data_IF_992734570240
#
_entry.id   IF_992734570240
#
_cell.length_a   1.000
_cell.length_b   1.000
_cell.length_c   1.000
_cell.angle_alpha   90.00
_cell.angle_beta   90.00
_cell.angle_gamma   90.00
#
_symmetry.space_group_name_H-M   'P 1'
#
loop_
_entity.id
_entity.type
_entity.pdbx_description
1 polymer ?
#
# COMPACT_ATOMS: atom_id res chain seq x y z
N UNK A 1 -10.93 -1.70 -1.67
CA UNK A 1 -11.51 -1.98 0.16
C UNK A 1 -9.90 -1.63 0.92
N UNK A 2 -9.50 -0.45 1.12
CA UNK A 2 -8.74 -0.40 2.62
C UNK A 2 -9.98 -0.41 3.31
N UNK A 3 -9.62 -1.84 4.33
CA UNK A 3 -9.95 -2.03 6.15
C UNK A 3 -9.24 -2.92 6.26
N UNK A 4 -8.61 -1.94 7.08
CA UNK A 4 -7.43 -2.60 8.06
C UNK A 4 -8.97 -2.68 9.09
N UNK A 5 -9.36 -4.14 9.05
CA UNK A 5 -9.63 -4.18 10.86
C UNK A 5 -8.69 -5.23 12.09
N UNK A 6 -8.42 -4.23 13.27
CA UNK A 6 -7.79 -4.50 14.36
C UNK A 6 -8.66 -5.13 15.36
N UNK A 7 -8.92 -6.13 15.45
CA UNK A 7 -9.61 -6.69 16.69
C UNK A 7 -9.41 -8.30 17.15
N UNK A 8 -8.70 -7.99 18.42
CA UNK A 8 -8.12 -9.57 19.22
C UNK A 8 -8.86 -9.71 20.40
N UNK A 9 -9.28 -10.13 21.05
CA UNK A 9 -10.94 -11.11 20.76
C UNK A 9 -11.62 -10.38 21.50
N UNK A 10 -12.58 -11.88 21.40
CA UNK A 10 -13.33 -12.72 21.93
C UNK A 10 -14.58 -12.93 21.39
N UNK A 11 -13.99 -14.10 19.46
CA UNK A 11 -15.45 -14.67 18.99
C UNK A 11 -14.28 -14.29 17.81
N UNK A 12 -13.89 -14.79 16.80
CA UNK A 12 -13.53 -15.06 15.34
C UNK A 12 -14.06 -13.87 14.40
N UNK A 13 -13.68 -13.37 13.68
CA UNK A 13 -13.51 -13.03 12.33
C UNK A 13 -12.59 -13.03 11.53
N UNK A 14 -12.07 -13.66 10.96
CA UNK A 14 -11.05 -13.57 9.39
C UNK A 14 -12.10 -13.31 8.29
N UNK A 15 -11.76 -11.81 8.23
CA UNK A 15 -12.27 -11.08 7.00
C UNK A 15 -11.52 -11.37 5.30
N UNK A 16 -11.41 -12.57 5.19
CA UNK A 16 -11.09 -12.21 3.40
C UNK A 16 -12.05 -11.16 2.98
N UNK A 17 -11.49 -10.48 2.08
CA UNK A 17 -12.11 -9.43 1.38
C UNK A 17 -11.43 -9.30 0.21
N UNK A 18 -12.05 -10.42 -1.33
CA UNK A 18 -12.35 -10.00 -2.22
C UNK A 18 -11.10 -10.59 -3.05
N UNK A 19 -11.12 -12.16 -3.70
CA UNK A 19 -10.43 -12.62 -4.93
C UNK A 19 -11.37 -13.96 -5.21
N UNK A 20 -12.02 -13.90 -6.23
CA UNK A 20 -13.18 -15.42 -6.66
C UNK A 20 -12.76 -16.77 -5.79
N UNK A 21 -12.19 -16.96 -5.13
CA UNK A 21 -11.38 -18.17 -4.63
C UNK A 21 -10.69 -17.99 -2.66
N UNK A 22 -11.81 -18.43 -1.89
CA UNK A 22 -11.75 -18.49 -0.60
C UNK A 22 -10.52 -19.45 -0.25
N UNK A 23 -9.13 -18.84 0.37
CA UNK A 23 -8.37 -19.54 0.62
C UNK A 23 -8.61 -20.29 2.07
N UNK A 24 -8.91 -21.59 2.10
CA UNK A 24 -9.96 -21.83 3.13
C UNK A 24 -8.66 -21.96 4.65
N UNK A 25 -9.27 -21.85 5.65
CA UNK A 25 -8.37 -21.11 6.66
C UNK A 25 -7.21 -22.57 7.19
N UNK A 26 -8.03 -23.83 7.02
CA UNK A 26 -7.20 -25.02 6.89
C UNK A 26 -6.13 -25.04 6.31
N UNK A 27 -5.87 -24.30 5.04
CA UNK A 27 -4.33 -24.49 4.58
C UNK A 27 -3.78 -23.69 5.51
N UNK A 28 -3.90 -22.53 5.73
CA UNK A 28 -3.28 -21.45 6.53
C UNK A 28 -2.66 -22.15 7.72
N UNK A 29 -3.44 -22.97 8.37
CA UNK A 29 -3.51 -23.09 9.84
C UNK A 29 -2.75 -24.63 9.68
N UNK A 30 -2.47 -25.66 8.45
CA UNK A 30 -1.58 -26.67 8.40
C UNK A 30 -0.25 -26.22 8.47
N UNK A 31 0.37 -24.92 7.95
CA UNK A 31 1.79 -24.61 7.99
C UNK A 31 2.49 -24.10 9.27
N UNK A 32 1.31 -23.79 10.18
CA UNK A 32 1.53 -22.85 11.07
C UNK A 32 2.11 -22.88 12.64
N UNK A 33 1.60 -24.69 12.94
CA UNK A 33 2.04 -25.16 14.31
C UNK A 33 0.76 -24.40 15.12
N UNK A 34 0.51 -25.35 16.39
CA UNK A 34 -0.91 -25.40 17.15
C UNK A 34 -0.71 -23.89 18.29
N UNK A 35 -0.17 -22.71 18.08
CA UNK A 35 -0.07 -21.58 19.01
C UNK A 35 -0.03 -20.48 18.46
N UNK A 36 -1.37 -19.99 18.02
CA UNK A 36 -1.83 -18.76 17.06
C UNK A 36 -2.41 -17.95 17.82
N UNK A 37 -2.08 -17.19 19.12
CA UNK A 37 -3.00 -16.62 19.83
C UNK A 37 -3.49 -15.39 19.07
N UNK A 38 -2.42 -14.69 18.50
CA UNK A 38 -2.14 -13.46 17.61
C UNK A 38 -1.57 -13.65 16.48
N UNK A 39 -1.83 -13.59 14.92
CA UNK A 39 -1.44 -13.91 13.99
C UNK A 39 -1.97 -12.64 12.73
N UNK A 40 -1.22 -11.83 12.17
CA UNK A 40 -1.74 -10.99 11.34
C UNK A 40 -1.07 -11.34 9.81
N UNK A 41 -1.61 -12.23 8.86
CA UNK A 41 -1.11 -12.38 8.19
C UNK A 41 -1.45 -11.23 6.46
N UNK A 42 0.01 -11.01 6.35
CA UNK A 42 0.27 -10.30 5.02
C UNK A 42 0.27 -10.79 3.47
N UNK A 43 -0.49 -10.89 3.11
CA UNK A 43 -0.02 -11.57 1.39
C UNK A 43 0.02 -10.18 0.31
N UNK A 44 0.82 -10.46 -0.63
CA UNK A 44 1.14 -9.94 -2.14
C UNK A 44 -0.51 -9.94 -2.73
N UNK A 45 -0.35 -8.75 -3.37
CA UNK A 45 -1.41 -8.67 -3.91
C UNK A 45 -1.22 -8.89 -5.22
N UNK A 46 -1.52 -9.99 -6.09
CA UNK A 46 -1.47 -10.41 -7.45
C UNK A 46 -2.92 -9.97 -8.18
N UNK A 47 -3.04 -9.89 -9.42
CA UNK A 47 -4.40 -9.61 -10.54
C UNK A 47 -4.29 -11.67 -10.54
N UNK A 48 -5.32 -12.34 -10.29
CA UNK A 48 -6.03 -13.43 -10.73
C UNK A 48 -6.56 -13.71 -11.80
N UNK A 49 -5.25 -13.50 -13.22
CA UNK A 49 -5.57 -13.36 -14.13
C UNK A 49 -4.94 -14.64 -14.52
N UNK A 50 -6.19 -15.92 -14.85
CA UNK A 50 -5.11 -17.42 -15.51
C UNK A 50 -5.01 -17.23 -16.78
N UNK A 51 -3.38 -16.92 -17.06
CA UNK A 51 -2.46 -17.37 -17.96
C UNK A 51 -0.96 -17.68 -17.39
N UNK A 52 -0.60 -18.87 -17.48
CA UNK A 52 0.55 -19.52 -18.10
C UNK A 52 1.88 -19.26 -17.71
N UNK A 53 1.59 -18.40 -16.29
CA UNK A 53 3.23 -18.20 -15.45
C UNK A 53 2.55 -18.19 -14.13
N UNK A 54 3.13 -19.65 -13.59
CA UNK A 54 3.01 -19.77 -12.08
C UNK A 54 3.17 -18.64 -11.35
N UNK A 55 2.59 -17.55 -10.79
CA UNK A 55 2.82 -16.56 -9.97
C UNK A 55 3.01 -16.91 -8.52
N UNK A 56 4.08 -17.23 -8.08
CA UNK A 56 4.08 -17.74 -6.78
C UNK A 56 4.58 -16.83 -5.77
N UNK A 57 3.24 -16.40 -4.82
CA UNK A 57 2.74 -15.67 -3.87
C UNK A 57 4.14 -15.95 -2.36
N UNK A 58 4.19 -14.70 -2.20
CA UNK A 58 5.38 -14.73 -1.14
C UNK A 58 4.31 -14.37 -0.19
N UNK A 59 4.22 -14.06 1.43
CA UNK A 59 3.73 -14.12 2.51
C UNK A 59 5.11 -13.79 3.50
N UNK A 60 4.34 -12.70 4.51
CA UNK A 60 4.76 -12.45 5.79
C UNK A 60 3.24 -12.43 6.81
N UNK A 61 4.09 -13.26 8.15
CA UNK A 61 2.88 -12.89 9.32
C UNK A 61 3.45 -11.95 10.16
N UNK A 62 3.06 -11.20 11.28
CA UNK A 62 3.36 -10.96 12.17
C UNK A 62 3.12 -11.29 13.51
N UNK A 63 3.68 -11.94 14.44
CA UNK A 63 3.12 -12.14 15.92
C UNK A 63 2.76 -11.11 16.59
N UNK A 64 2.12 -11.37 17.82
CA UNK A 64 2.07 -11.17 19.08
C UNK A 64 2.91 -10.76 19.80
N UNK A 65 4.24 -11.25 19.83
CA UNK A 65 5.63 -11.03 20.00
C UNK A 65 6.45 -10.36 19.67
N UNK A 66 5.84 -9.49 18.38
CA UNK A 66 6.53 -8.44 17.19
C UNK A 66 7.73 -8.95 16.61
N UNK A 67 7.62 -10.25 16.62
CA UNK A 67 8.30 -11.38 15.44
C UNK A 67 7.60 -11.26 13.98
N UNK A 68 8.31 -11.35 13.05
CA UNK A 68 7.70 -12.09 11.80
C UNK A 68 8.24 -13.42 11.32
N UNK A 69 7.43 -14.09 10.43
CA UNK A 69 7.73 -14.89 9.67
C UNK A 69 7.17 -15.00 8.09
N UNK A 70 8.07 -15.59 7.40
CA UNK A 70 7.76 -15.71 6.43
C UNK A 70 8.16 -17.06 5.28
N UNK A 71 6.96 -16.98 4.16
CA UNK A 71 7.22 -18.23 3.51
C UNK A 71 6.47 -17.97 1.98
N UNK A 72 6.71 -19.02 0.83
CA UNK A 72 6.12 -18.70 -0.50
C UNK A 72 7.22 -18.55 -1.30
N UNK A 73 7.42 -17.50 -2.39
CA UNK A 73 8.43 -17.11 -3.54
C UNK A 73 9.51 -16.76 -2.61
N UNK A 74 10.71 -16.91 -2.23
CA UNK A 74 12.20 -16.67 -1.66
C UNK A 74 12.46 -14.89 -2.80
N UNK A 75 12.52 -15.34 -4.08
CA UNK A 75 12.53 -13.92 -4.79
C UNK A 75 11.91 -12.71 -4.37
N UNK A 76 10.82 -12.90 -4.15
CA UNK A 76 9.19 -11.76 -3.37
C UNK A 76 9.23 -11.79 -2.00
N UNK A 77 10.07 -12.21 -1.27
CA UNK A 77 10.53 -12.29 0.23
C UNK A 77 10.03 -13.13 0.99
N UNK A 78 9.60 -14.09 0.14
CA UNK A 78 9.06 -15.45 1.14
C UNK A 78 10.36 -16.19 1.90
N UNK A 79 11.65 -15.60 1.83
CA UNK A 79 12.74 -15.84 2.55
C UNK A 79 13.46 -14.58 3.24
N UNK A 80 13.24 -14.16 4.28
CA UNK A 80 14.15 -13.36 4.80
C UNK A 80 14.91 -13.25 5.60
N UNK A 81 15.76 -14.78 5.57
CA UNK A 81 16.79 -14.55 6.39
C UNK A 81 17.85 -13.96 6.71
N UNK A 82 18.20 -12.60 5.34
CA UNK A 82 19.24 -11.82 5.36
C UNK A 82 19.07 -10.67 6.77
N UNK A 83 17.43 -10.54 6.92
CA UNK A 83 17.60 -9.72 7.76
C UNK A 83 16.83 -9.96 9.16
N UNK A 84 16.51 -11.57 9.21
CA UNK A 84 16.09 -12.53 9.82
C UNK A 84 16.62 -11.82 11.16
N UNK A 85 17.64 -10.99 11.91
CA UNK A 85 17.78 -10.88 13.32
C UNK A 85 17.17 -9.64 13.28
N UNK A 86 16.64 -8.60 12.24
CA UNK A 86 16.31 -7.54 12.20
C UNK A 86 14.67 -7.70 12.56
N UNK A 87 14.17 -8.69 12.64
CA UNK A 87 12.48 -9.13 12.36
C UNK A 87 12.35 -10.23 13.46
N UNK A 88 12.34 -9.73 14.55
CA UNK A 88 12.58 -10.65 15.84
C UNK A 88 11.78 -9.96 16.84
N UNK A 89 11.73 -8.52 17.06
CA UNK A 89 10.74 -7.97 18.09
C UNK A 89 9.98 -6.84 17.67
N UNK A 90 9.70 -6.06 18.35
CA UNK A 90 9.10 -4.76 17.94
C UNK A 90 8.74 -4.75 16.60
N UNK A 91 7.89 -5.56 15.61
CA UNK A 91 7.55 -5.13 14.01
C UNK A 91 6.01 -4.99 14.72
N UNK A 92 5.42 -3.70 14.51
CA UNK A 92 4.38 -3.63 14.33
C UNK A 92 2.71 -3.67 13.04
N UNK A 93 3.89 -4.01 12.00
CA UNK A 93 2.86 -3.43 10.76
C UNK A 93 3.84 -4.45 9.78
N UNK A 94 3.40 -5.22 8.93
CA UNK A 94 3.98 -5.16 7.52
C UNK A 94 2.94 -4.48 6.44
N UNK A 95 3.90 -4.62 5.37
CA UNK A 95 2.95 -4.41 4.10
C UNK A 95 4.26 -4.72 3.17
N UNK A 96 3.18 -5.19 1.87
CA UNK A 96 3.43 -6.25 1.03
C UNK A 96 3.18 -5.10 -0.44
N UNK A 97 4.01 -5.58 -1.57
CA UNK A 97 3.67 -5.01 -2.68
C UNK A 97 3.68 -5.87 -4.38
N UNK A 98 3.46 -7.34 -4.07
CA UNK A 98 3.82 -8.11 -5.07
C UNK A 98 5.07 -8.40 -5.52
N UNK A 99 6.15 -7.31 -5.13
CA UNK A 99 7.68 -8.42 -4.99
C UNK A 99 8.65 -8.14 -3.98
N UNK A 100 8.07 -7.71 -2.70
CA UNK A 100 8.64 -7.11 -1.96
C UNK A 100 7.95 -6.72 -0.57
N UNK A 101 8.87 -6.50 0.79
CA UNK A 101 7.87 -6.44 2.25
C UNK A 101 8.64 -5.29 2.71
N UNK A 102 8.29 -4.18 3.43
CA UNK A 102 8.77 -3.54 4.39
C UNK A 102 7.73 -3.71 5.95
N UNK A 103 8.84 -4.15 6.64
CA UNK A 103 8.23 -4.44 8.49
C UNK A 103 8.37 -2.81 8.59
N UNK A 104 7.40 -2.15 9.61
CA UNK A 104 7.39 -1.16 10.45
C UNK A 104 7.39 -1.66 11.91
N UNK A 105 8.77 -0.84 12.32
CA UNK A 105 8.63 -1.17 14.17
C UNK A 105 7.86 -0.25 14.57
N UNK A 106 7.98 -0.56 15.98
CA UNK A 106 7.18 0.58 16.86
C UNK A 106 7.91 1.82 17.48
N UNK A 107 9.36 1.85 17.01
CA UNK A 107 10.27 3.03 16.83
C UNK A 107 9.82 3.88 15.46
N UNK A 108 9.01 2.96 14.44
CA UNK A 108 8.92 4.20 13.28
C UNK A 108 10.17 3.58 12.19
N UNK A 109 11.53 2.87 12.51
CA UNK A 109 12.26 2.43 11.63
C UNK A 109 11.53 1.43 11.17
N UNK A 110 12.13 1.23 9.75
CA UNK A 110 11.79 0.35 8.31
C UNK A 110 12.60 -0.49 8.25
N UNK A 111 12.25 -2.06 8.18
CA UNK A 111 13.03 -3.11 7.65
C UNK A 111 12.32 -3.71 5.74
N UNK A 112 13.32 -3.63 4.90
CA UNK A 112 12.71 -4.13 4.12
C UNK A 112 13.20 -5.57 3.45
N UNK A 113 12.89 -6.06 2.46
CA UNK A 113 13.06 -7.51 2.07
C UNK A 113 12.52 -7.88 0.94
N UNK A 114 13.12 -8.95 -0.09
CA UNK A 114 12.61 -9.20 -1.20
C UNK A 114 12.91 -8.79 -2.50
N UNK A 115 12.32 -8.75 -3.56
CA UNK A 115 12.89 -8.04 -4.57
C UNK A 115 13.60 -6.68 -4.50
N UNK A 116 15.24 -6.67 -5.20
CA UNK A 116 15.58 -5.19 -4.71
C UNK A 116 14.99 -4.15 -5.67
N UNK A 117 14.44 -4.62 -6.85
CA UNK A 117 13.60 -4.02 -7.94
C UNK A 117 12.34 -3.54 -7.47
N UNK A 118 11.97 -4.13 -6.81
CA UNK A 118 10.84 -3.77 -6.18
C UNK A 118 10.21 -3.29 -4.61
N UNK A 119 11.34 -2.61 -3.95
CA UNK A 119 11.67 -1.51 -3.50
C UNK A 119 12.51 -2.82 -1.74
N UNK A 120 12.69 -3.65 -1.62
CA UNK A 120 13.10 -4.68 -1.04
C UNK A 120 14.76 -4.07 -1.12
N UNK A 121 15.46 -3.57 -1.72
CA UNK A 121 16.45 -3.02 -1.56
C UNK A 121 16.31 -1.61 -0.72
N UNK A 122 16.36 -0.42 0.03
CA UNK A 122 16.11 0.41 0.72
C UNK A 122 17.83 1.14 0.85
N UNK A 123 18.55 0.69 0.21
CA UNK A 123 19.71 1.25 1.09
C UNK A 123 19.91 2.83 1.12
N UNK A 124 19.67 3.33 -0.32
CA UNK A 124 19.70 4.52 -0.58
C UNK A 124 18.80 5.35 0.55
N UNK A 125 17.83 5.51 1.01
CA UNK A 125 17.72 5.95 1.60
C UNK A 125 16.98 5.37 3.15
N UNK A 126 18.10 4.51 3.75
CA UNK A 126 17.87 3.80 4.90
C UNK A 126 18.17 5.07 6.35
N UNK A 127 18.72 5.76 5.97
CA UNK A 127 19.22 6.91 7.04
C UNK A 127 18.01 7.64 7.02
N UNK A 128 17.03 7.34 6.26
CA UNK A 128 15.76 8.40 6.47
C UNK A 128 14.48 7.17 7.23
N UNK A 129 14.56 6.21 6.99
CA UNK A 129 13.91 4.77 7.65
C UNK A 129 14.24 4.53 9.06
N UNK A 130 15.29 5.63 9.65
CA UNK A 130 15.69 4.71 10.83
C UNK A 130 14.94 4.73 12.03
N UNK A 131 13.76 6.16 11.81
CA UNK A 131 12.28 6.06 12.91
C UNK A 131 11.64 7.29 12.55
N UNK A 132 10.57 7.54 13.04
CA UNK A 132 9.06 8.11 12.80
C UNK A 132 8.39 8.13 11.89
N UNK A 133 8.57 6.83 11.33
CA UNK A 133 7.56 6.58 10.08
C UNK A 133 6.24 5.78 10.65
N UNK A 134 5.21 6.39 10.48
CA UNK A 134 3.78 6.19 10.93
C UNK A 134 3.01 5.27 10.07
N UNK A 135 2.91 5.56 8.50
CA UNK A 135 2.67 4.67 7.83
C UNK A 135 3.45 4.56 6.38
N UNK A 136 3.21 3.20 6.07
CA UNK A 136 4.03 2.62 4.85
C UNK A 136 2.71 2.20 3.63
N UNK A 137 3.20 2.28 2.66
CA UNK A 137 2.52 2.02 1.32
C UNK A 137 2.90 1.26 0.30
N UNK A 138 2.91 0.50 -0.59
CA UNK A 138 3.09 -0.23 -1.47
C UNK A 138 2.28 -0.10 -2.36
N UNK A 139 3.10 -0.23 -3.68
CA UNK A 139 2.25 -0.23 -4.93
C UNK A 139 2.89 -1.32 -5.53
N UNK A 140 2.35 -1.80 -6.49
CA UNK A 140 3.46 -3.41 -7.54
C UNK A 140 2.52 -3.72 -8.21
N UNK A 141 2.35 -3.81 -9.89
CA UNK A 141 2.05 -5.42 -10.52
C UNK A 141 2.66 -5.22 -11.22
N UNK A 142 2.64 -4.83 -13.09
CA UNK A 142 2.98 -4.84 -14.41
C UNK A 142 4.67 -4.31 -14.69
N UNK A 143 4.71 -2.98 -13.97
CA UNK A 143 5.92 -2.07 -14.25
C UNK A 143 6.68 -1.57 -13.06
N UNK A 144 6.85 -3.19 -12.38
CA UNK A 144 7.43 -2.93 -11.09
C UNK A 144 6.61 -2.50 -9.93
N UNK A 145 7.50 -2.59 -9.09
CA UNK A 145 6.88 -2.18 -7.16
C UNK A 145 7.36 -1.01 -7.01
N UNK A 146 6.82 -0.09 -5.90
CA UNK A 146 7.52 0.88 -5.10
C UNK A 146 7.30 0.70 -3.71
N UNK A 147 7.21 1.47 -2.95
CA UNK A 147 7.05 2.03 -1.34
C UNK A 147 6.65 3.92 -1.26
N UNK A 148 5.94 4.07 -0.29
CA UNK A 148 6.03 4.82 0.30
C UNK A 148 5.89 5.22 1.26
N UNK A 149 6.78 6.44 2.49
CA UNK A 149 6.53 5.95 3.92
C UNK A 149 5.74 7.11 4.03
N UNK A 150 4.94 7.63 4.69
CA UNK A 150 4.71 8.83 5.38
C UNK A 150 5.62 8.99 7.00
N UNK A 151 5.97 9.83 7.34
CA UNK A 151 7.24 10.36 8.85
C UNK A 151 5.62 10.72 9.62
N UNK A 152 5.81 11.15 10.56
CA UNK A 152 5.32 12.29 12.45
C UNK A 152 5.33 13.50 11.80
N UNK A 153 6.33 13.74 11.24
CA UNK A 153 6.41 15.33 10.92
C UNK A 153 5.83 15.38 9.31
N UNK A 154 4.99 14.71 8.64
CA UNK A 154 4.48 14.75 7.61
C UNK A 154 5.43 15.04 6.34
N UNK A 155 6.47 14.67 6.18
CA UNK A 155 7.50 13.67 5.27
C UNK A 155 6.83 12.60 4.79
N UNK A 156 7.40 12.19 3.27
CA UNK A 156 7.58 11.26 2.78
C UNK A 156 8.62 10.86 2.44
N UNK A 157 8.91 9.36 2.25
CA UNK A 157 10.30 9.10 1.96
C UNK A 157 9.75 7.54 0.85
N UNK A 158 10.58 7.62 -0.19
CA UNK A 158 10.25 6.92 -1.77
C UNK A 158 10.74 6.05 -2.07
N UNK A 159 10.93 4.90 -2.43
CA UNK A 159 12.12 3.95 -2.90
C UNK A 159 11.40 2.88 -3.54
N UNK A 160 12.26 2.05 -4.37
CA UNK A 160 11.53 1.18 -5.82
C UNK A 160 11.72 1.39 -6.63
N UNK A 161 10.88 0.85 -7.89
CA UNK A 161 10.94 1.23 -8.93
C UNK A 161 10.89 2.38 -9.26
N UNK A 162 11.82 3.18 -10.42
CA UNK A 162 11.28 4.53 -10.98
C UNK A 162 10.08 4.62 -11.41
N UNK A 163 9.74 3.55 -12.44
CA UNK A 163 8.48 3.15 -12.95
C UNK A 163 7.33 2.93 -12.75
N UNK A 164 7.25 2.37 -11.12
CA UNK A 164 6.54 2.41 -10.81
C UNK A 164 5.91 3.82 -9.16
N UNK A 165 6.79 4.57 -9.63
CA UNK A 165 6.79 5.82 -8.53
C UNK A 165 7.67 5.95 -7.74
N UNK A 166 8.92 4.98 -7.77
CA UNK A 166 10.16 5.14 -6.70
C UNK A 166 10.67 6.20 -7.07
N UNK A 167 10.89 6.88 -7.85
CA UNK A 167 11.50 8.28 -8.44
C UNK A 167 10.32 9.17 -8.12
N UNK A 168 10.82 10.23 -6.85
CA UNK A 168 9.99 11.56 -6.31
C UNK A 168 10.66 12.74 -7.07
N UNK A 169 11.60 12.64 -7.48
CA UNK A 169 12.67 14.16 -8.07
C UNK A 169 12.17 15.16 -7.95
N UNK A 170 10.68 14.87 -8.83
CA UNK A 170 10.16 16.25 -9.74
C UNK A 170 9.17 16.60 -8.70
N UNK A 171 9.17 15.73 -7.40
CA UNK A 171 7.61 16.43 -6.48
C UNK A 171 8.78 16.24 -5.15
N UNK A 172 9.58 15.86 -4.91
CA UNK A 172 10.32 15.89 -3.90
C UNK A 172 9.78 17.40 -2.80
N UNK A 173 10.06 18.35 -3.10
CA UNK A 173 9.71 19.72 -2.92
C UNK A 173 8.51 19.57 -2.02
N UNK A 174 7.34 18.85 -2.53
CA UNK A 174 5.85 19.47 -2.36
C UNK A 174 5.51 17.85 -1.06
N UNK A 175 6.45 16.71 -0.64
CA UNK A 175 6.55 16.12 0.31
C UNK A 175 7.43 16.41 1.24
N UNK A 176 8.39 17.47 1.24
CA UNK A 176 8.45 17.70 2.85
C UNK A 176 7.79 17.73 4.05
N UNK A 177 6.56 18.09 4.08
CA UNK A 177 5.96 18.24 5.27
C UNK A 177 4.35 18.47 4.64
N UNK A 178 3.64 18.07 6.09
CA UNK A 178 1.76 18.10 6.16
C UNK A 178 1.76 16.74 5.07
N UNK A 179 1.42 16.16 4.69
CA UNK A 179 0.98 14.32 4.30
C UNK A 179 0.94 14.33 5.13
N UNK A 180 -0.42 13.70 5.48
CA UNK A 180 -1.28 12.84 6.39
C UNK A 180 -1.48 11.19 5.90
N UNK A 181 -1.19 11.25 4.62
CA UNK A 181 -1.96 9.65 4.33
C UNK A 181 -0.93 9.48 2.76
N UNK A 182 -0.45 8.57 2.83
CA UNK A 182 -0.41 7.91 1.10
C UNK A 182 -1.27 6.85 0.63
N UNK A 183 -1.53 6.96 -0.90
CA UNK A 183 -2.97 5.87 -1.22
C UNK A 183 -1.59 5.31 -2.25
N UNK A 184 -1.59 3.86 -2.40
CA UNK A 184 -0.95 3.61 -3.63
C UNK A 184 -2.02 2.79 -3.98
N UNK A 185 -2.27 2.87 -5.45
CA UNK A 185 -2.99 1.91 -6.50
C UNK A 185 -1.84 0.73 -7.58
N UNK A 186 -2.27 0.13 -8.19
CA UNK A 186 -1.37 -0.62 -9.56
C UNK A 186 -0.33 0.01 -9.79
N UNK A 187 0.27 1.39 -10.07
CA UNK A 187 1.36 1.94 -10.74
C UNK A 187 1.36 3.02 -10.14
N UNK A 188 0.87 3.85 -9.27
CA UNK A 188 1.19 5.74 -9.11
C UNK A 188 0.87 5.66 -7.59
N UNK A 189 1.26 6.97 -6.74
CA UNK A 189 0.94 7.21 -5.89
C UNK A 189 -0.15 8.40 -5.34
N UNK A 190 -0.86 8.42 -4.35
CA UNK A 190 -1.54 9.72 -3.75
C UNK A 190 -1.17 9.90 -2.02
N UNK A 191 -0.55 11.04 -2.31
CA UNK A 191 -0.20 11.95 -0.92
C UNK A 191 -1.39 12.71 -0.47
N UNK A 192 -2.24 12.52 0.70
CA UNK A 192 -3.40 13.25 1.16
C UNK A 192 -2.39 14.40 1.69
N UNK A 193 -2.56 15.25 1.56
CA UNK A 193 -2.47 16.74 2.91
C UNK A 193 -3.05 17.18 3.52
N UNK A 194 -2.92 17.76 4.90
CA UNK A 194 -3.13 18.04 5.99
C UNK A 194 -4.19 19.59 6.17
N UNK A 195 -3.88 20.02 4.61
CA UNK A 195 -4.92 21.33 4.21
C UNK A 195 -6.05 21.01 2.99
N UNK A 196 -6.03 19.49 2.87
CA UNK A 196 -6.91 18.72 1.96
C UNK A 196 -6.48 18.79 0.49
N UNK A 197 -5.68 18.87 0.15
CA UNK A 197 -4.68 19.51 -1.03
C UNK A 197 -4.32 17.61 -1.53
N UNK A 198 -4.10 17.45 -3.03
CA UNK A 198 -3.07 16.01 -3.19
C UNK A 198 -1.93 16.27 -4.26
N UNK A 199 -0.91 15.33 -3.79
CA UNK A 199 -0.09 15.40 -4.84
C UNK A 199 0.07 14.10 -4.84
N UNK A 200 0.42 13.82 -6.43
CA UNK A 200 0.28 12.43 -6.93
C UNK A 200 1.46 12.24 -8.34
N UNK A 201 1.85 10.91 -7.90
CA UNK A 201 3.33 10.65 -8.71
C UNK A 201 3.39 8.85 -9.39
N UNK A 202 4.02 8.69 -9.77
CA UNK A 202 3.92 7.17 -10.78
C UNK A 202 3.70 7.27 -11.81
N UNK A 203 3.19 6.42 -12.43
CA UNK A 203 3.01 6.42 -14.06
C UNK A 203 1.78 6.89 -14.22
N UNK A 204 2.00 7.94 -15.12
CA UNK A 204 0.97 8.95 -15.69
C UNK A 204 -0.31 8.14 -15.89
N UNK A 205 -0.20 7.62 -16.99
CA UNK A 205 -1.61 6.79 -17.18
C UNK A 205 -2.15 5.97 -16.20
N UNK A 206 -1.65 5.41 -15.48
CA UNK A 206 -2.24 5.06 -14.17
C UNK A 206 -2.71 5.81 -12.88
N UNK A 207 -2.79 6.97 -13.33
CA UNK A 207 -3.04 8.00 -12.16
C UNK A 207 -1.82 8.94 -11.67
N UNK A 208 -0.72 8.15 -11.95
CA UNK A 208 0.51 9.36 -11.42
C UNK A 208 1.00 11.10 -12.13
N UNK A 209 -0.31 10.98 -13.02
CA UNK A 209 -0.61 12.50 -13.92
C UNK A 209 -2.06 12.51 -13.29
N UNK A 210 -2.38 13.68 -12.79
CA UNK A 210 -3.37 14.38 -12.36
C UNK A 210 -3.91 16.18 -12.75
N UNK A 211 -2.67 16.55 -13.77
CA UNK A 211 -2.87 17.42 -13.96
C UNK A 211 -4.86 18.29 -14.78
N UNK A 212 -5.18 17.31 -15.28
CA UNK A 212 -6.83 17.77 -15.56
C UNK A 212 -7.77 17.48 -14.86
N UNK A 213 -7.29 17.39 -13.38
CA UNK A 213 -8.53 17.64 -12.33
C UNK A 213 -7.46 18.26 -11.37
N UNK A 214 -6.51 19.00 -11.30
CA UNK A 214 -5.17 19.83 -10.54
C UNK A 214 -6.22 20.57 -9.74
N UNK A 215 -6.90 21.48 -10.43
CA UNK A 215 -7.86 22.48 -9.55
C UNK A 215 -9.17 21.80 -8.92
N UNK A 216 -9.38 20.60 -8.65
CA UNK A 216 -10.52 20.21 -8.13
C UNK A 216 -9.66 19.52 -6.72
N UNK A 217 -8.56 19.07 -6.90
CA UNK A 217 -7.81 18.60 -5.80
C UNK A 217 -6.63 19.62 -5.02
N UNK A 218 -6.79 20.53 -5.08
CA UNK A 218 -6.10 21.92 -4.01
C UNK A 218 -6.56 22.01 -2.73
N UNK A 219 -7.78 21.29 -3.04
CA UNK A 219 -7.87 21.86 -1.21
C UNK A 219 -9.22 20.98 -0.95
N UNK A 220 -9.69 20.54 -0.16
CA UNK A 220 -10.77 20.25 0.82
C UNK A 220 -11.39 18.28 0.55
N UNK A 221 -10.15 17.57 -0.03
CA UNK A 221 -9.79 16.12 -0.27
C UNK A 221 -9.84 15.83 1.29
N UNK A 222 -10.55 14.65 1.57
CA UNK A 222 -11.17 13.81 3.02
C UNK A 222 -10.46 12.77 2.76
N UNK A 223 -10.42 12.05 1.50
CA UNK A 223 -10.43 10.22 1.40
C UNK A 223 -9.83 10.62 -0.15
N UNK A 224 -8.78 9.39 -0.31
CA UNK A 224 -8.58 8.70 -1.45
C UNK A 224 -8.54 7.30 -1.31
N UNK A 225 -9.20 6.73 -2.42
CA UNK A 225 -9.07 5.13 -2.51
C UNK A 225 -8.32 5.15 -4.20
N UNK A 226 -7.57 3.98 -4.46
CA UNK A 226 -6.80 3.61 -5.46
C UNK A 226 -7.35 2.30 -5.61
N UNK A 227 -7.56 1.98 -7.14
CA UNK A 227 -7.79 0.46 -7.57
C UNK A 227 -6.63 0.15 -8.59
N UNK A 228 -7.03 -0.53 -9.51
CA UNK A 228 -5.58 -1.37 -9.96
C UNK A 228 -5.05 0.06 -11.15
N UNK A 229 -5.08 1.12 -11.47
CA UNK A 229 -5.54 1.89 -12.57
C UNK A 229 -5.69 3.27 -12.94
N UNK A 230 -6.66 3.24 -11.53
CA UNK A 230 -7.01 4.82 -11.33
C UNK A 230 -7.60 5.19 -9.83
N UNK A 231 -7.61 6.04 -9.81
CA UNK A 231 -8.06 6.79 -8.08
C UNK A 231 -9.27 7.49 -8.19
N UNK A 232 -9.98 7.51 -6.86
CA UNK A 232 -11.18 8.57 -6.79
C UNK A 232 -10.90 8.79 -5.53
N UNK A 233 -11.11 10.57 -4.97
CA UNK A 233 -11.19 11.21 -3.90
C UNK A 233 -12.53 11.33 -3.73
N UNK A 234 -13.02 11.48 -2.49
CA UNK A 234 -14.26 12.43 -1.40
C UNK A 234 -13.35 13.47 -1.03
N UNK A 235 -14.09 15.17 -1.59
CA UNK A 235 -14.38 15.65 -0.84
C UNK A 235 -14.99 16.48 0.49
N UNK A 236 -14.84 16.93 1.06
CA UNK A 236 -15.41 17.44 2.17
C UNK A 236 -16.98 18.25 1.65
N UNK A 237 -17.00 18.62 0.95
CA UNK A 237 -18.57 18.86 0.32
C UNK A 237 -19.40 17.77 -0.42
N UNK A 238 -18.66 16.38 -0.32
CA UNK A 238 -19.18 15.39 -0.49
C UNK A 238 -19.09 15.21 -1.90
N UNK A 239 -18.60 15.93 -3.06
CA UNK A 239 -18.30 15.73 -4.08
C UNK A 239 -16.92 14.86 -4.54
N UNK A 240 -16.91 14.15 -5.52
CA UNK A 240 -16.10 12.99 -5.91
C UNK A 240 -15.24 13.45 -7.25
N UNK A 241 -13.75 13.41 -7.20
CA UNK A 241 -12.78 13.39 -8.18
C UNK A 241 -12.24 12.31 -8.28
N UNK A 242 -12.44 11.69 -9.56
CA UNK A 242 -11.58 10.87 -10.25
C UNK A 242 -10.42 10.85 -11.65
N UNK A 243 -9.77 10.35 -11.45
CA UNK A 243 -8.41 10.22 -12.51
C UNK A 243 -7.46 8.69 -12.44
N UNK A 244 -6.92 8.78 -13.56
CA UNK A 244 -6.30 7.71 -14.16
C UNK A 244 -6.59 7.14 -15.53
N UNK A 245 -6.75 5.65 -15.68
CA UNK A 245 -7.27 5.24 -16.79
C UNK A 245 -8.72 5.57 -17.03
N UNK A 246 -8.94 6.04 -18.16
CA UNK A 246 -10.64 6.12 -18.62
C UNK A 246 -11.07 5.12 -18.30
N UNK A 247 -10.80 3.52 -19.07
CA UNK A 247 -11.47 2.61 -19.37
C UNK A 247 -11.50 1.56 -17.61
N UNK A 248 -10.80 1.94 -17.08
CA UNK A 248 -10.80 1.20 -15.44
C UNK A 248 -10.64 2.18 -14.24
N UNK A 249 -11.35 2.88 -14.38
CA UNK A 249 -12.56 3.72 -13.46
C UNK A 249 -12.16 5.11 -13.25
N UNK A 250 -11.75 5.33 -13.87
CA UNK A 250 -11.71 7.33 -14.23
C UNK A 250 -13.20 7.48 -14.52
N UNK A 251 -13.56 7.14 -15.85
CA UNK A 251 -15.20 7.71 -16.54
C UNK A 251 -15.86 7.60 -15.84
N UNK A 252 -16.73 8.54 -15.02
CA UNK A 252 -18.00 8.52 -14.35
C UNK A 252 -18.78 9.34 -14.89
N UNK A 253 -18.71 9.89 -16.17
CA UNK A 253 -19.26 11.07 -16.96
C UNK A 253 -21.13 10.29 -16.70
N UNK A 254 -21.34 8.80 -16.70
CA UNK A 254 -22.61 8.43 -16.81
C UNK A 254 -23.03 8.28 -15.62
N UNK A 255 -22.26 8.80 -14.41
CA UNK A 255 -23.48 9.35 -13.01
C UNK A 255 -22.58 10.39 -12.40
N UNK A 256 -21.68 11.34 -13.28
CA UNK A 256 -20.81 12.49 -12.49
C UNK A 256 -22.25 13.37 -11.67
N UNK A 257 -23.55 13.54 -11.95
CA UNK A 257 -24.72 14.92 -11.77
C UNK A 257 -24.81 14.07 -10.43
N UNK A 258 -24.44 12.55 -10.08
CA UNK A 258 -24.76 11.92 -8.95
C UNK A 258 -23.46 12.39 -7.85
N UNK A 259 -22.49 12.45 -8.56
CA UNK A 259 -21.18 12.86 -7.38
C UNK A 259 -21.05 13.90 -7.42
N UNK A 260 -21.81 15.47 -7.25
CA UNK A 260 -21.28 16.81 -6.62
C UNK A 260 -21.71 16.82 -5.59
N UNK A 261 -22.37 16.36 -4.44
CA UNK A 261 -22.42 16.28 -3.19
C UNK A 261 -23.28 14.83 -2.60
N UNK A 262 -22.74 14.80 -1.18
CA UNK A 262 -24.02 13.87 -0.40
C UNK A 262 -22.98 12.53 -0.22
N UNK A 263 -21.61 12.16 -1.16
CA UNK A 263 -20.98 11.20 -0.86
C UNK A 263 -20.46 11.08 0.29
N UNK A 264 -20.53 10.32 1.32
CA UNK A 264 -19.77 10.22 1.96
C UNK A 264 -18.38 9.40 2.37
N UNK A 265 -18.03 8.33 1.37
CA UNK A 265 -17.08 7.48 1.33
C UNK A 265 -16.86 6.76 0.01
N UNK A 266 -15.71 6.54 -0.84
CA UNK A 266 -15.73 5.64 -1.79
C UNK A 266 -15.37 4.63 -1.52
N UNK A 267 -14.75 3.38 -2.30
CA UNK A 267 -14.24 2.21 -1.95
C UNK A 267 -14.08 1.74 -3.43
N UNK A 268 -12.98 0.87 -3.41
CA UNK A 268 -11.88 0.40 -4.49
C UNK A 268 -12.34 -1.38 -4.39
#
# INVERSE_FOLDING_TARGET
LFQAAYKTKPGFLCKLLNGSEELSPQSVLASLGENLDHLTVVWMRGALQKRQHAFNPAFAAVKSDGSVITWGDAARGGDSSRVEHRLQEDVVQVVGNGYAFAAVKSDGSVITWGSANGGGDSSRVEHRLQEGVVQVEGNGIFCGAAFAAVKSNGSVIIWGSANAGGDSSRIEHRLQEGVVQVVGNGYAFAAVKSDGSVITWGFANGGGDSSRVEHRLQEGVVQVVGNGYAFAAVKSDGSVVTWGDAAKGRDNSRVEHRLQEGVIGVVS
#
